data_IF_645436752275
#
_entry.id   IF_645436752275
#
_cell.length_a   1.000
_cell.length_b   1.000
_cell.length_c   1.000
_cell.angle_alpha   90.00
_cell.angle_beta   90.00
_cell.angle_gamma   90.00
#
_symmetry.space_group_name_H-M   'P 1'
#
loop_
_entity.id
_entity.type
_entity.pdbx_description
1 polymer ?
#
# COMPACT_ATOMS: atom_id res chain seq x y z
N UNK A 1 -17.81 14.36 -3.50
CA UNK A 1 -18.22 12.99 -3.53
C UNK A 1 -17.37 11.96 -4.07
N UNK A 2 -17.63 11.93 -5.23
CA UNK A 2 -16.98 10.73 -6.19
C UNK A 2 -15.97 10.77 -6.13
N UNK A 3 -15.16 12.22 -6.56
CA UNK A 3 -13.86 12.35 -5.94
C UNK A 3 -13.00 11.67 -5.12
N UNK A 4 -13.63 12.07 -4.02
CA UNK A 4 -12.79 11.47 -2.51
C UNK A 4 -12.92 10.10 -2.40
N UNK A 5 -13.49 9.26 -3.40
CA UNK A 5 -13.22 7.82 -3.37
C UNK A 5 -12.28 7.65 -4.56
N UNK A 6 -12.53 7.97 -6.01
CA UNK A 6 -11.86 7.79 -6.79
C UNK A 6 -10.67 8.31 -7.15
N UNK A 7 -9.76 9.26 -5.91
CA UNK A 7 -8.83 10.35 -6.06
C UNK A 7 -7.91 9.22 -5.02
N UNK A 8 -8.27 8.96 -3.96
CA UNK A 8 -7.61 8.36 -3.20
C UNK A 8 -7.39 6.53 -3.72
N UNK A 9 -8.34 5.54 -4.26
CA UNK A 9 -8.50 5.11 -5.20
C UNK A 9 -7.26 5.08 -6.10
N UNK A 10 -7.47 5.36 -7.03
CA UNK A 10 -6.28 5.68 -8.31
C UNK A 10 -4.98 5.82 -8.04
N UNK A 11 -4.64 6.75 -6.99
CA UNK A 11 -3.63 7.26 -6.31
C UNK A 11 -3.12 5.73 -5.33
N UNK A 12 -3.87 5.10 -4.62
CA UNK A 12 -3.35 4.12 -3.63
C UNK A 12 -3.23 3.05 -4.87
N UNK A 13 -4.42 3.00 -5.69
CA UNK A 13 -3.84 1.74 -6.73
C UNK A 13 -2.79 1.94 -7.87
N UNK A 14 -2.33 2.86 -7.53
CA UNK A 14 -0.93 3.36 -8.49
C UNK A 14 -0.08 2.93 -7.99
N UNK A 15 -0.08 3.57 -6.65
CA UNK A 15 1.40 3.22 -5.74
C UNK A 15 1.40 1.92 -5.13
N UNK A 16 0.41 1.29 -4.88
CA UNK A 16 0.78 -0.57 -4.43
C UNK A 16 1.02 -1.41 -5.61
N UNK A 17 0.97 -0.65 -7.09
CA UNK A 17 0.74 -1.61 -7.98
C UNK A 17 2.24 -1.91 -7.92
N UNK A 18 2.56 -3.40 -7.73
CA UNK A 18 4.00 -4.11 -7.90
C UNK A 18 4.44 -4.02 -6.73
N UNK A 19 4.68 -3.39 -5.78
CA UNK A 19 5.04 -3.38 -4.60
C UNK A 19 5.62 -4.57 -3.92
N UNK A 20 5.90 -4.59 -2.89
CA UNK A 20 6.79 -5.09 -1.62
C UNK A 20 5.56 -5.79 -1.05
N UNK A 21 4.57 -4.97 -0.84
CA UNK A 21 2.98 -5.54 0.12
C UNK A 21 2.72 -6.71 -0.70
N UNK A 22 2.52 -5.93 -2.15
CA UNK A 22 1.70 -7.11 -3.32
C UNK A 22 2.51 -7.99 -3.62
N UNK A 23 3.94 -7.96 -3.32
CA UNK A 23 4.46 -9.44 -3.48
C UNK A 23 4.68 -10.11 -2.69
N UNK A 24 4.55 -9.33 -1.34
CA UNK A 24 4.40 -10.30 -0.24
C UNK A 24 3.06 -11.17 -0.21
N UNK A 25 1.53 -10.64 -0.49
CA UNK A 25 0.28 -11.34 -0.28
C UNK A 25 0.65 -12.32 -1.50
N UNK A 26 1.42 -12.16 -2.42
CA UNK A 26 1.49 -13.12 -3.96
C UNK A 26 2.16 -14.30 -3.33
N UNK A 27 3.26 -13.81 -2.50
CA UNK A 27 3.92 -15.13 -2.18
C UNK A 27 3.17 -16.06 -0.98
N UNK A 28 2.96 -15.08 0.14
CA UNK A 28 1.47 -15.96 1.07
C UNK A 28 1.11 -16.80 0.41
N UNK A 29 0.48 -16.08 -0.57
CA UNK A 29 -0.99 -16.93 -1.12
C UNK A 29 -0.63 -18.26 -2.18
N UNK A 30 0.85 -18.29 -2.58
CA UNK A 30 1.23 -19.87 -2.86
C UNK A 30 1.33 -20.76 -1.72
N UNK A 31 1.97 -20.06 -0.55
CA UNK A 31 1.69 -21.24 0.56
C UNK A 31 0.71 -21.51 1.48
N UNK A 32 -0.57 -20.78 1.57
CA UNK A 32 -1.75 -21.11 2.00
C UNK A 32 -2.75 -21.78 1.38
N UNK A 33 -3.03 -22.65 2.33
CA UNK A 33 -4.07 -23.92 2.52
C UNK A 33 -5.57 -22.85 2.04
N UNK A 34 -5.80 -21.81 2.64
CA UNK A 34 -7.12 -20.76 2.60
C UNK A 34 -6.97 -19.13 2.11
N UNK A 35 -7.26 -19.15 1.08
CA UNK A 35 -7.02 -18.03 0.47
C UNK A 35 -7.87 -16.78 1.14
N UNK A 36 -9.05 -17.10 1.42
CA UNK A 36 -10.09 -16.58 2.08
C UNK A 36 -9.47 -15.86 3.68
N UNK A 37 -9.31 -16.77 4.40
CA UNK A 37 -8.77 -16.82 5.73
C UNK A 37 -7.35 -15.92 5.41
N UNK A 38 -6.15 -15.64 4.22
CA UNK A 38 -5.48 -14.88 4.16
C UNK A 38 -5.89 -13.36 3.65
N UNK A 39 -6.82 -13.61 2.74
CA UNK A 39 -6.95 -12.04 2.61
C UNK A 39 -8.35 -11.33 3.42
N UNK A 40 -8.51 -12.00 4.34
CA UNK A 40 -9.36 -11.23 5.53
C UNK A 40 -8.53 -10.99 6.60
N UNK A 41 -7.19 -11.68 6.38
CA UNK A 41 -6.17 -10.90 7.37
C UNK A 41 -5.54 -10.01 6.78
N UNK A 42 -5.25 -10.30 6.02
CA UNK A 42 -4.63 -8.52 4.99
C UNK A 42 -5.47 -7.53 5.12
N UNK A 43 -6.74 -8.09 4.50
CA UNK A 43 -7.62 -6.65 4.55
C UNK A 43 -7.45 -5.83 6.31
N UNK A 44 -8.26 -6.86 7.46
CA UNK A 44 -8.06 -6.28 8.62
C UNK A 44 -6.83 -5.46 8.83
N UNK A 45 -5.34 -6.01 8.30
CA UNK A 45 -4.05 -5.23 8.84
C UNK A 45 -4.05 -3.97 8.14
N UNK A 46 -4.90 -3.73 6.93
CA UNK A 46 -4.69 -2.41 6.08
C UNK A 46 -6.01 -1.23 6.47
N UNK A 47 -7.43 -2.29 6.58
CA UNK A 47 -8.20 -1.10 8.12
C UNK A 47 -7.95 -0.55 9.24
N UNK A 48 -6.70 -1.52 10.16
CA UNK A 48 -6.42 -0.73 11.20
C UNK A 48 -5.38 -0.16 10.65
N UNK A 49 -4.44 -0.27 10.07
CA UNK A 49 -2.89 0.67 9.82
C UNK A 49 -3.44 2.22 9.10
N UNK A 50 -4.48 1.87 8.08
CA UNK A 50 -4.91 3.39 7.42
C UNK A 50 -5.83 3.66 7.93
N UNK A 51 -6.77 3.01 8.27
CA UNK A 51 -7.86 3.66 9.54
C UNK A 51 -6.77 4.50 10.46
N UNK A 52 -6.18 3.69 11.24
CA UNK A 52 -5.17 4.61 12.14
C UNK A 52 -5.14 6.04 11.40
N UNK A 53 -4.07 6.19 10.48
CA UNK A 53 -3.73 7.21 9.93
C UNK A 53 -5.04 8.62 9.51
N UNK A 54 -5.75 7.62 9.30
CA UNK A 54 -7.35 8.71 8.60
C UNK A 54 -7.81 9.04 9.14
N UNK A 55 -7.94 8.86 10.69
CA UNK A 55 -8.31 9.34 11.79
C UNK A 55 -7.51 10.23 12.41
N UNK A 56 -6.09 9.90 12.42
CA UNK A 56 -5.25 10.93 12.98
C UNK A 56 -4.95 12.03 12.33
N UNK A 57 -4.97 11.74 10.72
CA UNK A 57 -5.01 12.53 9.74
C UNK A 57 -6.41 13.98 9.58
N UNK A 58 -7.55 13.09 9.90
CA UNK A 58 -8.57 14.07 10.26
C UNK A 58 -8.49 14.87 11.37
N UNK A 59 -8.12 14.27 12.39
CA UNK A 59 -8.04 15.09 14.14
C UNK A 59 -6.94 16.36 14.03
N UNK A 60 -5.78 15.92 12.71
CA UNK A 60 -4.55 17.13 12.58
C UNK A 60 -5.24 18.41 12.05
N UNK A 61 -6.34 18.18 11.24
CA UNK A 61 -6.84 19.65 11.08
C UNK A 61 -7.57 20.60 11.53
N UNK A 62 -7.89 20.26 13.07
CA UNK A 62 -8.26 20.60 14.18
C UNK A 62 -7.39 21.78 14.96
N UNK A 63 -5.97 21.13 14.48
CA UNK A 63 -4.82 21.81 15.32
C UNK A 63 -3.61 22.59 14.47
N UNK A 64 -3.72 22.28 13.07
CA UNK A 64 -3.11 22.75 12.00
C UNK A 64 -3.61 23.34 11.08
N UNK A 65 -3.34 24.70 10.37
CA UNK A 65 -4.20 25.27 9.79
C UNK A 65 -3.75 24.90 8.09
N UNK A 66 -4.51 25.49 7.60
CA UNK A 66 -4.68 24.32 5.79
C UNK A 66 -3.36 24.89 5.00
N UNK A 67 -3.26 25.79 5.22
CA UNK A 67 -1.84 26.08 4.53
C UNK A 67 -0.71 25.58 4.78
N UNK A 68 -0.49 25.54 6.19
CA UNK A 68 0.70 24.34 6.24
C UNK A 68 0.68 22.99 6.04
N UNK A 69 -0.56 21.98 6.47
CA UNK A 69 -0.99 21.37 5.77
C UNK A 69 -0.37 21.06 4.23
N UNK A 70 -1.10 21.73 3.50
CA UNK A 70 -0.69 21.92 1.89
C UNK A 70 0.69 21.78 1.64
N UNK A 71 1.29 22.60 2.29
CA UNK A 71 3.10 23.07 2.03
C UNK A 71 3.67 21.46 2.45
N UNK A 72 3.32 21.36 4.06
CA UNK A 72 4.01 19.91 4.59
C UNK A 72 4.00 19.23 3.52
N UNK A 73 2.37 18.78 3.19
CA UNK A 73 2.03 17.35 2.06
C UNK A 73 2.64 17.31 0.48
N UNK A 74 3.64 18.66 0.37
CA UNK A 74 3.87 18.35 -1.28
C UNK A 74 5.18 18.25 -0.74
N UNK A 75 5.97 18.44 0.51
CA UNK A 75 7.12 18.20 0.73
C UNK A 75 7.42 17.09 1.00
N UNK A 76 6.68 16.25 2.09
CA UNK A 76 6.66 15.11 2.57
C UNK A 76 6.08 13.98 1.23
N UNK A 77 5.84 14.17 0.41
CA UNK A 77 5.82 13.33 -0.85
C UNK A 77 6.86 13.71 -2.22
N UNK A 78 7.61 14.85 -1.52
CA UNK A 78 8.89 14.86 -2.50
C UNK A 78 10.07 14.26 -1.93
N UNK A 79 9.83 14.58 -0.13
CA UNK A 79 11.20 13.58 0.42
C UNK A 79 10.93 12.33 0.03
N UNK A 80 9.55 11.82 0.30
CA UNK A 80 9.35 9.77 0.02
C UNK A 80 9.76 9.91 -1.50
N UNK A 81 9.47 10.43 -2.62
CA UNK A 81 10.26 10.04 -3.63
C UNK A 81 11.52 10.38 -3.79
N UNK A 82 12.39 10.80 -2.56
CA UNK A 82 13.88 10.93 -2.85
C UNK A 82 14.16 9.68 -1.77
N UNK A 83 13.95 9.52 -1.17
CA UNK A 83 13.90 8.36 -0.08
C UNK A 83 13.98 7.34 -0.70
N UNK A 84 12.62 6.73 -1.42
CA UNK A 84 12.89 5.56 -2.19
C UNK A 84 13.76 5.75 -3.30
N UNK A 85 14.47 6.51 -4.02
CA UNK A 85 15.13 6.45 -4.80
C UNK A 85 16.78 6.29 -4.01
N UNK A 86 16.60 6.48 -2.95
CA UNK A 86 18.06 6.31 -2.33
C UNK A 86 17.93 4.85 -1.61
N UNK A 87 16.52 4.46 -1.11
CA UNK A 87 16.62 2.86 -0.81
C UNK A 87 17.08 1.82 -1.86
N UNK A 88 16.75 2.36 -3.18
CA UNK A 88 16.86 1.81 -4.33
C UNK A 88 18.52 0.67 -4.34
N UNK A 89 18.97 0.60 -3.45
CA UNK A 89 20.37 -0.03 -3.16
C UNK A 89 20.63 -1.03 -1.88
N UNK A 90 19.66 -0.90 -1.31
CA UNK A 90 19.46 -1.96 0.33
C UNK A 90 18.38 -3.29 -0.35
N UNK A 91 19.51 -4.12 0.01
CA UNK A 91 18.53 -5.79 -0.20
C UNK A 91 17.77 -5.88 0.64
N UNK A 92 16.40 -5.96 0.41
CA UNK A 92 15.50 -6.06 1.06
C UNK A 92 15.72 -7.54 1.62
N UNK A 93 15.80 -7.39 3.20
CA UNK A 93 15.94 -8.67 4.17
C UNK A 93 14.58 -9.47 3.83
N UNK A 94 14.53 -10.26 3.24
CA UNK A 94 13.89 -11.63 2.95
C UNK A 94 13.24 -11.72 4.78
N UNK A 95 12.33 -11.14 5.27
CA UNK A 95 12.30 -11.78 7.05
C UNK A 95 11.13 -13.42 6.26
N UNK A 96 12.43 -14.17 6.50
CA UNK A 96 12.37 -15.79 5.77
C UNK A 96 12.13 -16.42 7.35
N UNK A 97 11.56 -16.09 8.47
CA UNK A 97 11.70 -16.51 9.49
C UNK A 97 9.87 -16.69 10.42
N UNK A 98 8.80 -16.38 9.98
CA UNK A 98 7.83 -16.18 10.02
C UNK A 98 6.92 -17.71 9.95
N UNK A 99 6.72 -18.65 10.93
CA UNK A 99 6.49 -19.67 11.51
C UNK A 99 5.33 -19.85 10.43
N UNK A 100 5.03 -19.62 9.36
CA UNK A 100 3.60 -20.10 8.32
C UNK A 100 2.31 -20.91 8.33
N UNK A 101 3.00 -21.67 9.90
CA UNK A 101 2.40 -23.02 9.60
C UNK A 101 0.75 -23.45 10.75
N UNK A 102 0.42 -22.39 11.03
CA UNK A 102 -0.95 -22.46 11.90
C UNK A 102 -2.26 -21.35 11.48
N UNK A 103 -2.00 -20.45 10.83
CA UNK A 103 -3.31 -19.50 10.84
C UNK A 103 -2.93 -18.60 9.71
N UNK A 104 -3.35 -18.84 7.78
CA UNK A 104 -3.06 -17.87 6.94
C UNK A 104 -3.48 -16.61 7.47
N UNK A 105 -4.92 -16.03 8.30
CA UNK A 105 -5.21 -15.36 8.66
C UNK A 105 -4.04 -14.44 9.51
N UNK A 106 -3.78 -15.15 10.57
CA UNK A 106 -2.80 -14.53 11.02
C UNK A 106 -1.33 -14.07 10.66
N UNK A 107 -0.96 -14.96 9.68
CA UNK A 107 0.13 -14.75 9.58
C UNK A 107 0.10 -13.86 8.27
N UNK A 108 -0.65 -13.39 7.30
CA UNK A 108 -1.03 -12.27 6.64
C UNK A 108 -1.72 -10.92 7.14
N UNK A 109 -2.55 -11.12 8.23
CA UNK A 109 -2.00 -10.01 9.35
C UNK A 109 -1.28 -9.25 9.92
N UNK A 110 -0.10 -10.34 10.67
CA UNK A 110 0.70 -9.96 11.23
C UNK A 110 1.97 -9.05 10.01
N UNK A 111 1.87 -10.27 9.08
CA UNK A 111 2.88 -9.43 8.19
C UNK A 111 2.63 -8.03 7.70
N UNK A 112 1.30 -7.90 6.88
CA UNK A 112 0.73 -6.69 6.23
C UNK A 112 0.91 -5.65 7.63
N UNK A 113 0.30 -5.94 9.02
CA UNK A 113 0.52 -4.89 9.86
C UNK A 113 1.47 -4.36 9.95
N UNK A 114 2.75 -5.18 9.95
CA UNK A 114 4.43 -4.97 10.19
C UNK A 114 4.42 -3.95 9.35
N UNK A 115 4.66 -4.85 8.12
CA UNK A 115 5.13 -4.02 7.30
C UNK A 115 4.54 -2.70 6.60
N UNK A 116 3.28 -2.52 7.03
CA UNK A 116 2.59 -1.05 6.22
C UNK A 116 2.87 0.13 8.05
N UNK A 117 3.20 -0.61 8.76
CA UNK A 117 3.43 0.20 10.11
C UNK A 117 4.25 1.34 9.49
N UNK A 118 4.09 2.92 9.23
CA UNK A 118 5.08 4.04 9.36
C UNK A 118 5.37 3.92 7.47
N UNK A 119 4.80 3.55 6.90
CA UNK A 119 5.04 3.44 5.60
C UNK A 119 4.35 4.45 4.51
N UNK A 120 5.02 4.63 3.37
CA UNK A 120 4.30 5.97 2.78
C UNK A 120 2.97 5.73 2.37
N UNK A 121 2.17 4.61 2.21
CA UNK A 121 0.51 5.07 2.25
C UNK A 121 0.32 5.25 3.44
N UNK A 122 0.52 4.68 4.33
CA UNK A 122 0.05 5.62 5.54
C UNK A 122 -0.22 6.95 5.51
N UNK A 123 0.82 7.97 5.13
CA UNK A 123 0.93 9.20 5.63
C UNK A 123 0.06 10.09 4.24
N UNK A 124 0.08 8.97 3.53
CA UNK A 124 -0.97 9.26 1.92
C UNK A 124 -2.02 9.05 2.56
N UNK A 125 -2.39 8.09 3.16
CA UNK A 125 -3.95 8.11 3.82
C UNK A 125 -4.44 9.02 4.30
N UNK A 126 -3.37 9.43 5.76
CA UNK A 126 -2.99 10.56 6.99
C UNK A 126 -3.56 11.88 5.96
N UNK A 127 -2.78 12.28 4.65
CA UNK A 127 -2.69 13.34 4.06
C UNK A 127 -3.91 13.53 3.29
N UNK A 128 -4.73 12.54 2.92
CA UNK A 128 -5.76 12.41 1.66
C UNK A 128 -7.02 12.52 2.91
N UNK A 129 -7.03 12.21 3.96
CA UNK A 129 -7.84 12.70 5.11
C UNK A 129 -8.17 14.36 5.49
N UNK A 130 -7.30 14.91 5.34
CA UNK A 130 -7.31 16.61 5.55
C UNK A 130 -7.51 17.05 4.39
N UNK A 131 -7.62 16.46 2.79
CA UNK A 131 -7.92 17.28 1.73
C UNK A 131 -9.44 16.75 1.83
N UNK A 132 -10.19 15.49 1.52
CA UNK A 132 -11.41 14.82 1.10
C UNK A 132 -11.73 13.98 2.42
N UNK A 133 -13.25 13.50 2.03
CA UNK A 133 -13.89 13.17 3.39
C UNK A 133 -13.32 12.07 3.90
N UNK A 134 -13.15 11.70 4.70
CA UNK A 134 -12.00 10.63 5.79
C UNK A 134 -13.10 8.91 5.83
N UNK A 135 -14.60 9.53 5.59
CA UNK A 135 -15.23 8.21 5.78
C UNK A 135 -14.66 7.65 3.59
N UNK A 136 -15.14 8.43 3.00
CA UNK A 136 -15.15 8.35 1.74
C UNK A 136 -13.36 7.92 1.09
N UNK A 137 -12.59 8.34 1.81
CA UNK A 137 -11.45 8.31 1.42
C UNK A 137 -11.10 6.91 1.59
N UNK A 138 -11.54 6.23 3.37
CA UNK A 138 -11.36 5.18 3.40
C UNK A 138 -11.63 4.30 2.53
N UNK A 139 -12.98 4.47 2.48
CA UNK A 139 -13.50 3.50 1.03
C UNK A 139 -13.11 3.08 0.19
N UNK A 140 -12.16 4.46 -0.44
CA UNK A 140 -11.42 4.22 -2.08
C UNK A 140 -10.39 3.82 -1.56
N UNK A 141 -9.51 3.75 -0.65
CA UNK A 141 -7.96 3.01 -0.14
C UNK A 141 -8.60 1.44 0.10
N UNK A 142 -9.77 1.21 0.57
CA UNK A 142 -9.79 -0.52 1.13
C UNK A 142 -10.40 -1.04 -0.28
N UNK A 143 -11.11 -0.24 -1.21
CA UNK A 143 -11.24 -0.89 -2.33
C UNK A 143 -10.07 -0.79 -3.43
N UNK A 144 -9.48 -0.27 -3.36
CA UNK A 144 -7.62 -0.32 -3.93
C UNK A 144 -7.00 -1.25 -3.45
N UNK A 145 -7.08 -1.49 -2.40
CA UNK A 145 -5.68 -2.02 -1.35
C UNK A 145 -6.67 -3.52 -1.60
N UNK A 146 -7.95 -3.97 -1.38
CA UNK A 146 -8.85 -5.17 -1.51
C UNK A 146 -8.02 -5.31 -2.95
N UNK A 147 -8.84 -4.68 -4.09
CA UNK A 147 -8.47 -5.43 -5.90
C UNK A 147 -6.68 -5.66 -5.69
N UNK A 148 -6.20 -4.71 -5.42
CA UNK A 148 -4.94 -5.73 -5.16
C UNK A 148 -3.72 -6.87 -4.35
N UNK A 149 -5.35 -7.35 -3.33
CA UNK A 149 -5.04 -8.08 -2.62
C UNK A 149 -5.60 -9.18 -3.25
N UNK A 150 -6.95 -9.53 -3.67
CA UNK A 150 -7.36 -9.64 -4.62
C UNK A 150 -6.66 -10.22 -5.82
N UNK A 151 -5.79 -9.59 -6.56
CA UNK A 151 -5.09 -9.87 -7.60
C UNK A 151 -3.73 -10.77 -7.41
N UNK A 152 -3.42 -10.18 -6.33
CA UNK A 152 -2.13 -11.01 -5.89
C UNK A 152 -2.33 -12.11 -5.61
N UNK A 153 -3.36 -12.61 -4.97
CA UNK A 153 -3.96 -13.78 -4.22
C UNK A 153 -4.21 -14.92 -5.37
N UNK A 154 -5.28 -14.14 -6.56
CA UNK A 154 -5.71 -15.25 -7.62
C UNK A 154 -4.33 -15.54 -8.50
N UNK A 155 -3.43 -13.77 -8.67
CA UNK A 155 -2.33 -14.33 -9.70
C UNK A 155 -1.23 -15.46 -8.81
N UNK A 156 -0.87 -15.45 -7.61
CA UNK A 156 -0.33 -16.58 -6.71
C UNK A 156 -1.08 -17.88 -6.82
N UNK A 157 -2.47 -18.28 -6.88
CA UNK A 157 -2.67 -19.36 -7.20
C UNK A 157 -2.80 -19.88 -8.39
N UNK A 158 -2.79 -19.11 -9.82
CA UNK A 158 -2.19 -19.94 -11.07
C UNK A 158 -0.48 -19.72 -11.02
N UNK A 159 0.41 -19.25 -10.26
CA UNK A 159 1.70 -19.08 -10.21
C UNK A 159 2.63 -20.29 -8.86
N UNK A 160 1.89 -21.41 -9.52
CA UNK A 160 1.99 -22.45 -9.09
C UNK A 160 3.80 -22.76 -9.90
N UNK A 161 4.21 -22.41 -11.00
CA UNK A 161 5.16 -23.04 -12.00
C UNK A 161 5.70 -21.38 -12.66
N UNK A 162 6.65 -20.89 -12.76
CA UNK A 162 7.89 -20.43 -13.05
C UNK A 162 7.71 -18.73 -13.07
N UNK A 163 7.72 -18.32 -11.93
CA UNK A 163 8.72 -16.56 -12.09
C UNK A 163 9.57 -16.80 -11.77
N UNK A 164 10.50 -15.92 -12.63
CA UNK A 164 11.81 -15.41 -12.10
C UNK A 164 11.51 -13.77 -11.74
N UNK A 165 12.08 -13.66 -10.29
CA UNK A 165 11.25 -12.42 -9.72
C UNK A 165 12.26 -10.57 -10.32
N UNK A 166 13.47 -11.14 -10.64
CA UNK A 166 13.95 -10.16 -11.75
C UNK A 166 12.87 -9.26 -12.89
N UNK A 167 12.65 -10.11 -13.36
CA UNK A 167 11.68 -9.69 -14.90
C UNK A 167 10.65 -8.55 -13.82
N UNK A 168 9.61 -9.11 -13.20
CA UNK A 168 8.79 -8.55 -12.26
C UNK A 168 8.86 -6.84 -12.29
N UNK A 169 10.68 -7.23 -11.40
CA UNK A 169 10.54 -5.73 -10.59
C UNK A 169 11.16 -4.69 -11.67
N UNK A 170 11.62 -5.34 -12.76
CA UNK A 170 12.28 -4.42 -13.68
C UNK A 170 11.23 -3.74 -14.63
N UNK A 171 9.88 -4.40 -14.81
CA UNK A 171 8.98 -3.43 -15.73
C UNK A 171 8.41 -3.04 -14.48
N UNK A 172 8.13 -2.87 -13.11
CA UNK A 172 7.09 -2.19 -12.34
C UNK A 172 8.09 -0.67 -11.87
N UNK A 173 9.47 -1.12 -12.22
CA UNK A 173 10.20 0.18 -12.01
C UNK A 173 10.45 1.24 -13.07
N UNK A 174 10.10 0.53 -14.59
CA UNK A 174 10.14 1.49 -15.74
C UNK A 174 8.47 2.28 -15.77
N UNK A 175 7.53 1.38 -15.25
CA UNK A 175 6.11 2.08 -15.11
C UNK A 175 6.12 3.25 -14.43
N UNK A 176 6.98 3.52 -13.28
CA UNK A 176 7.27 4.33 -12.01
C UNK A 176 7.72 5.55 -12.56
N UNK A 177 8.56 5.33 -13.20
CA UNK A 177 9.61 6.40 -13.96
C UNK A 177 8.17 7.38 -14.50
N UNK A 178 7.33 6.54 -15.23
CA UNK A 178 6.50 7.17 -16.37
C UNK A 178 5.68 8.07 -15.68
N UNK A 179 4.93 7.32 -14.71
CA UNK A 179 3.71 8.33 -13.86
C UNK A 179 4.67 9.31 -13.48
N UNK A 180 5.92 9.26 -12.97
CA UNK A 180 6.49 10.49 -12.12
C UNK A 180 6.75 11.96 -13.16
N UNK A 181 7.32 11.33 -14.30
CA UNK A 181 7.27 12.07 -15.61
C UNK A 181 5.68 13.14 -15.41
N UNK A 182 4.64 12.50 -15.49
CA UNK A 182 3.38 12.95 -16.05
C UNK A 182 2.79 14.32 -14.96
N UNK A 183 3.18 13.66 -13.57
CA UNK A 183 2.56 14.51 -12.55
C UNK A 183 3.59 15.47 -12.87
N UNK A 184 4.93 15.76 -13.38
CA UNK A 184 5.59 17.22 -13.58
C UNK A 184 5.01 18.29 -14.68
N UNK A 185 4.56 17.21 -15.62
CA UNK A 185 3.90 18.29 -16.71
C UNK A 185 2.80 18.83 -16.32
N UNK A 186 2.56 18.98 -15.30
CA UNK A 186 0.52 19.15 -14.91
C UNK A 186 0.73 20.41 -14.07
#
# INVERSE_FOLDING_TARGET
>A
MISDILIPFLAIALAELGDKTQLSVLLLSMKARNHLSLLLGVMLAFLLVDGFAIVVGSWITRVIPLEVLKVASGAVFILFGLLILRELGKKEESEDDVNYDKNPFVSGFLLIFMAEWGDKTQIASALFATKYDPWLVLVGMMAALGLLSVTAVYLGRFLIARLDKRLITKVAGVLFILMGLSFLAL
#
